data_IF_338975092987
#
_entry.id   IF_338975092987
#
_cell.length_a   1.000
_cell.length_b   1.000
_cell.length_c   1.000
_cell.angle_alpha   90.00
_cell.angle_beta   90.00
_cell.angle_gamma   90.00
#
_symmetry.space_group_name_H-M   'P 1'
#
loop_
_entity.id
_entity.type
_entity.pdbx_description
1 polymer ?
#
# COMPACT_ATOMS: atom_id res chain seq x y z
N UNK A 1 -11.46 16.36 -16.62
CA UNK A 1 -9.93 15.45 -17.46
C UNK A 1 -10.05 14.33 -17.48
N UNK A 2 -10.09 14.03 -18.61
CA UNK A 2 -10.28 12.06 -19.24
C UNK A 2 -8.56 11.63 -19.29
N UNK A 3 -8.30 11.02 -18.63
CA UNK A 3 -6.99 9.90 -18.85
C UNK A 3 -6.64 10.13 -20.15
N UNK A 4 -5.52 10.19 -20.37
CA UNK A 4 -4.43 10.15 -21.75
C UNK A 4 -4.68 8.79 -21.80
N UNK A 5 -4.61 8.40 -23.54
CA UNK A 5 -4.48 7.21 -23.80
C UNK A 5 -3.15 6.18 -23.40
N UNK A 6 -2.20 7.08 -23.11
CA UNK A 6 -1.06 6.50 -22.39
C UNK A 6 -1.20 6.31 -21.20
N UNK A 7 -2.03 6.98 -20.13
CA UNK A 7 -2.42 6.36 -19.31
C UNK A 7 -3.69 4.93 -19.28
N UNK A 8 -4.37 4.75 -19.92
CA UNK A 8 -5.23 3.91 -20.58
C UNK A 8 -4.21 2.47 -20.82
N UNK A 9 -3.06 2.68 -21.41
CA UNK A 9 -2.31 1.80 -21.53
C UNK A 9 -1.28 1.43 -20.59
N UNK A 10 -0.88 2.46 -19.68
CA UNK A 10 -0.52 1.90 -18.66
C UNK A 10 -1.16 0.63 -17.86
N UNK A 11 -2.60 1.01 -17.86
CA UNK A 11 -3.66 0.14 -16.91
C UNK A 11 -3.95 -0.90 -17.82
N UNK A 12 -3.82 -1.13 -18.45
CA UNK A 12 -4.24 -2.39 -19.53
C UNK A 12 -3.36 -3.28 -19.34
N UNK A 13 -2.03 -2.53 -19.49
CA UNK A 13 -0.77 -3.56 -18.92
C UNK A 13 -0.78 -4.29 -17.60
N UNK A 14 -1.12 -3.84 -16.73
CA UNK A 14 -0.80 -4.68 -15.11
C UNK A 14 -1.39 -6.03 -15.61
N UNK A 15 -0.97 -6.93 -15.02
CA UNK A 15 -1.34 -8.56 -15.01
C UNK A 15 -2.67 -8.90 -14.24
N UNK A 16 -3.27 -7.72 -13.36
CA UNK A 16 -4.43 -7.68 -12.52
C UNK A 16 -5.00 -7.15 -13.28
N UNK A 17 -4.83 -6.02 -14.56
CA UNK A 17 -6.33 -5.46 -14.76
C UNK A 17 -6.27 -5.87 -16.33
N UNK A 18 -6.81 -7.08 -16.45
CA UNK A 18 -7.38 -7.47 -18.19
C UNK A 18 -9.02 -7.41 -17.88
N UNK A 19 -9.61 -6.84 -16.65
CA UNK A 19 -11.13 -6.95 -17.25
C UNK A 19 -11.38 -5.23 -16.83
N UNK A 20 -11.16 -4.75 -18.63
CA UNK A 20 -11.58 -3.74 -19.05
C UNK A 20 -12.98 -2.82 -18.26
N UNK A 21 -13.82 -3.26 -17.94
CA UNK A 21 -15.07 -3.52 -17.63
C UNK A 21 -15.11 -2.47 -15.95
N UNK A 22 -14.19 -3.60 -15.17
CA UNK A 22 -14.52 -3.37 -14.10
C UNK A 22 -13.74 -1.68 -13.72
N UNK A 23 -12.10 -1.85 -14.47
CA UNK A 23 -11.79 -0.19 -14.55
C UNK A 23 -12.72 0.89 -15.46
N UNK A 24 -13.50 0.44 -16.33
CA UNK A 24 -14.53 1.71 -16.78
C UNK A 24 -15.29 1.81 -15.83
N UNK A 25 -16.17 1.17 -15.14
CA UNK A 25 -16.72 1.51 -14.21
C UNK A 25 -16.82 1.94 -12.91
N UNK A 26 -15.45 1.46 -12.41
CA UNK A 26 -14.39 2.69 -11.25
C UNK A 26 -13.98 3.96 -11.98
N UNK A 27 -13.76 4.00 -13.27
CA UNK A 27 -13.51 5.40 -13.67
C UNK A 27 -14.84 5.99 -13.87
N UNK A 28 -15.46 5.86 -14.20
CA UNK A 28 -16.86 6.55 -13.97
C UNK A 28 -17.46 7.16 -12.87
N UNK A 29 -17.15 6.27 -11.61
CA UNK A 29 -17.06 6.94 -10.57
C UNK A 29 -16.07 8.01 -9.84
N UNK A 30 -14.83 7.72 -10.42
CA UNK A 30 -13.98 8.57 -10.04
C UNK A 30 -14.29 9.91 -11.00
N UNK A 31 -14.31 10.92 -10.19
CA UNK A 31 -14.42 12.82 -10.48
C UNK A 31 -12.98 13.33 -10.30
N UNK A 32 -11.78 12.98 -9.57
CA UNK A 32 -11.11 13.65 -9.20
C UNK A 32 -9.78 13.04 -9.68
N UNK A 33 -8.92 14.12 -10.23
CA UNK A 33 -7.78 14.21 -10.79
C UNK A 33 -6.44 13.65 -9.66
N UNK A 34 -7.20 13.86 -8.74
CA UNK A 34 -5.68 13.20 -7.85
C UNK A 34 -5.88 11.88 -7.42
N UNK A 35 -7.06 10.86 -7.70
CA UNK A 35 -7.20 9.15 -7.67
C UNK A 35 -6.39 9.24 -8.67
N UNK A 36 -6.46 9.33 -9.94
CA UNK A 36 -5.64 9.06 -11.13
C UNK A 36 -4.21 9.47 -10.93
N UNK A 37 -3.53 9.91 -10.58
CA UNK A 37 -2.42 10.51 -10.08
C UNK A 37 -1.88 8.77 -9.14
N UNK A 38 -3.10 8.75 -7.78
CA UNK A 38 -2.21 7.90 -7.52
C UNK A 38 -2.45 6.07 -7.30
N UNK A 39 -3.58 6.27 -8.52
CA UNK A 39 -3.42 5.03 -9.08
C UNK A 39 -1.90 5.27 -10.48
N UNK A 40 -1.92 5.86 -11.08
CA UNK A 40 -0.66 5.79 -11.75
C UNK A 40 0.74 5.21 -10.97
N UNK A 41 0.74 6.37 -9.22
CA UNK A 41 1.61 5.74 -8.75
C UNK A 41 2.02 4.56 -7.84
N UNK A 42 0.77 3.90 -7.82
CA UNK A 42 0.86 2.52 -7.58
C UNK A 42 1.47 1.50 -8.64
N UNK A 43 0.85 1.76 -10.02
CA UNK A 43 1.16 0.93 -11.14
C UNK A 43 2.59 1.29 -11.18
N UNK A 44 3.19 2.36 -11.24
CA UNK A 44 4.89 2.66 -11.96
C UNK A 44 5.46 1.85 -10.52
N UNK A 45 4.76 1.95 -9.09
CA UNK A 45 6.01 1.52 -8.08
C UNK A 45 5.52 -0.23 -8.20
N UNK A 46 4.24 -0.58 -8.57
CA UNK A 46 4.49 -2.16 -8.87
C UNK A 46 5.43 -2.70 -9.70
N UNK A 47 5.53 -1.86 -10.91
CA UNK A 47 6.33 -2.41 -11.93
C UNK A 47 7.37 -2.32 -11.97
N UNK A 48 8.06 -1.94 -11.10
CA UNK A 48 9.54 -1.91 -10.34
C UNK A 48 9.86 -3.69 -10.01
N UNK A 49 9.29 -4.29 -10.06
CA UNK A 49 9.62 -5.70 -9.05
C UNK A 49 8.61 -6.99 -9.96
N UNK A 50 9.21 -7.63 -9.49
CA UNK A 50 8.78 -9.07 -10.37
C UNK A 50 7.59 -9.50 -9.80
N UNK A 51 6.69 -9.48 -10.50
CA UNK A 51 5.27 -10.29 -10.34
C UNK A 51 4.93 -11.86 -10.54
N UNK A 52 4.37 -12.29 -9.56
CA UNK A 52 4.63 -13.97 -9.71
C UNK A 52 2.33 -13.57 -10.03
N UNK A 53 2.71 -14.19 -11.21
CA UNK A 53 1.28 -14.13 -12.18
C UNK A 53 0.52 -16.00 -11.66
N UNK A 54 1.19 -16.58 -10.91
CA UNK A 54 0.84 -17.42 -10.94
C UNK A 54 -0.07 -17.74 -8.94
N UNK A 55 0.60 -16.94 -8.11
CA UNK A 55 0.03 -16.46 -7.27
C UNK A 55 -1.19 -15.86 -7.35
N UNK A 56 -0.97 -14.63 -8.33
CA UNK A 56 -2.36 -14.14 -8.68
C UNK A 56 -3.53 -15.05 -8.78
N UNK A 57 -3.49 -15.63 -9.89
CA UNK A 57 -4.29 -16.43 -10.27
C UNK A 57 -4.83 -17.53 -9.29
N UNK A 58 -4.41 -17.92 -8.11
CA UNK A 58 -4.79 -18.38 -6.88
C UNK A 58 -5.62 -17.26 -5.91
N UNK A 59 -5.17 -16.42 -6.01
CA UNK A 59 -6.45 -15.26 -5.32
C UNK A 59 -7.82 -14.82 -6.03
N UNK A 60 -6.97 -14.78 -7.29
CA UNK A 60 -8.43 -14.76 -8.25
C UNK A 60 -9.45 -15.67 -8.35
N UNK A 61 -8.89 -17.05 -7.98
CA UNK A 61 -9.74 -18.41 -8.12
C UNK A 61 -10.44 -18.43 -6.40
N UNK A 62 -9.53 -17.51 -5.68
CA UNK A 62 -10.59 -17.70 -4.10
C UNK A 62 -11.47 -16.42 -4.22
N UNK A 63 -10.85 -15.78 -4.25
CA UNK A 63 -11.65 -14.20 -3.78
C UNK A 63 -12.28 -13.67 -5.39
N UNK A 64 -11.83 -14.26 -6.06
CA UNK A 64 -12.73 -12.83 -7.02
C UNK A 64 -12.00 -12.24 -8.05
N UNK A 65 -11.59 -11.84 -9.26
CA UNK A 65 -10.76 -10.76 -9.84
C UNK A 65 -11.56 -9.69 -9.78
N UNK A 66 -12.72 -9.33 -10.02
CA UNK A 66 -13.39 -8.28 -9.93
C UNK A 66 -13.11 -7.60 -8.49
N UNK A 67 -13.82 -8.51 -7.01
CA UNK A 67 -13.55 -8.36 -5.86
C UNK A 67 -12.10 -7.53 -5.38
N UNK A 68 -10.85 -8.31 -6.07
CA UNK A 68 -9.31 -8.19 -5.60
C UNK A 68 -9.26 -6.52 -5.97
N UNK A 69 -9.72 -6.03 -7.57
CA UNK A 69 -9.63 -5.01 -8.27
C UNK A 69 -10.12 -4.21 -7.28
N UNK A 70 -11.22 -4.33 -6.92
CA UNK A 70 -12.22 -3.17 -6.38
C UNK A 70 -11.74 -2.85 -5.39
N UNK A 71 -11.57 -3.83 -4.11
CA UNK A 71 -10.87 -3.62 -2.95
C UNK A 71 -9.86 -2.66 -2.99
N UNK A 72 -8.78 -3.06 -4.00
CA UNK A 72 -7.26 -2.59 -4.09
C UNK A 72 -7.26 -0.90 -4.99
N UNK A 73 -8.76 -0.57 -5.76
CA UNK A 73 -8.61 0.73 -6.01
C UNK A 73 -9.35 1.41 -4.86
N UNK A 74 -9.96 0.92 -3.94
CA UNK A 74 -11.82 1.80 -2.97
C UNK A 74 -10.14 2.38 -2.17
N UNK A 75 -9.05 1.03 -1.83
CA UNK A 75 -8.15 1.52 -1.15
C UNK A 75 -7.04 2.48 -1.55
N UNK A 76 -6.65 2.79 -2.58
CA UNK A 76 -5.81 3.41 -3.47
C UNK A 76 -6.76 4.72 -3.25
N UNK A 77 -8.27 5.20 -3.68
CA UNK A 77 -8.58 6.30 -4.01
C UNK A 77 -8.72 6.93 -2.10
N UNK A 78 -9.12 5.88 -1.04
CA UNK A 78 -8.76 6.45 0.67
C UNK A 78 -7.53 6.52 0.83
N UNK A 79 -6.36 6.69 0.42
CA UNK A 79 -5.07 7.01 0.24
C UNK A 79 -4.55 8.45 0.29
N UNK A 80 -3.92 8.97 1.44
CA UNK A 80 -4.31 10.75 1.80
C UNK A 80 -2.91 10.98 0.61
N UNK A 81 -2.25 10.32 0.61
CA UNK A 81 -1.11 11.16 -0.08
C UNK A 81 0.08 10.05 -0.85
N UNK A 82 0.46 10.46 -1.89
CA UNK A 82 1.51 9.45 -2.89
C UNK A 82 2.75 8.62 -2.05
N UNK A 83 2.89 8.94 -0.69
CA UNK A 83 3.92 7.97 0.43
C UNK A 83 2.88 6.71 0.48
N UNK A 84 1.32 6.94 1.09
CA UNK A 84 0.65 6.24 1.32
C UNK A 84 0.27 4.95 0.16
N UNK A 85 0.31 5.56 -0.98
CA UNK A 85 -0.14 4.81 -2.39
C UNK A 85 1.18 3.85 -2.48
N UNK A 86 2.40 3.93 -2.55
CA UNK A 86 3.71 3.40 -2.48
C UNK A 86 4.03 2.23 -1.68
N UNK A 87 3.44 2.73 -0.46
CA UNK A 87 3.37 1.67 0.30
C UNK A 87 2.91 0.46 0.47
N UNK A 88 1.60 1.00 -0.45
CA UNK A 88 0.32 0.25 -0.35
C UNK A 88 0.84 -0.63 -2.01
N UNK A 89 1.22 -0.12 -2.65
CA UNK A 89 2.01 -1.07 -3.86
C UNK A 89 3.18 -1.80 -3.62
N UNK A 90 3.72 -1.92 -2.35
CA UNK A 90 4.82 -2.44 -2.12
C UNK A 90 4.67 -3.85 -1.01
N UNK A 91 3.29 -3.53 -0.24
CA UNK A 91 2.08 -4.18 0.05
C UNK A 91 1.43 -5.46 -0.51
N UNK A 92 0.67 -5.01 -1.83
CA UNK A 92 0.34 -5.86 -2.37
C UNK A 92 1.47 -6.66 -3.42
N UNK A 93 2.94 -6.25 -3.60
CA UNK A 93 3.56 -6.92 -4.10
C UNK A 93 4.09 -7.92 -3.32
N UNK A 94 4.35 -8.06 -1.37
CA UNK A 94 4.67 -8.87 -1.27
C UNK A 94 3.37 -9.64 -1.00
N UNK A 95 2.37 -9.48 -1.11
CA UNK A 95 1.01 -9.98 -1.07
C UNK A 95 1.18 -10.98 -2.59
N UNK A 96 1.36 -10.33 -3.60
CA UNK A 96 1.31 -11.36 -4.79
C UNK A 96 2.84 -12.53 -4.94
N UNK A 97 3.56 -12.16 -4.02
CA UNK A 97 5.10 -13.16 -3.56
C UNK A 97 4.81 -14.03 -2.74
N UNK A 98 3.15 -14.07 -2.04
CA UNK A 98 3.32 -15.08 -0.89
C UNK A 98 3.44 -14.74 0.10
N UNK A 99 4.49 -13.57 0.70
CA UNK A 99 4.91 -13.12 1.87
C UNK A 99 3.80 -12.98 3.15
N UNK A 100 3.09 -12.47 2.31
CA UNK A 100 1.57 -11.66 3.54
C UNK A 100 0.25 -12.56 3.08
N UNK A 101 -0.65 -12.78 3.49
CA UNK A 101 -2.08 -13.42 3.36
C UNK A 101 -2.36 -12.06 2.87
N UNK A 102 -3.89 -12.41 2.21
CA UNK A 102 -4.96 -11.66 1.72
C UNK A 102 -5.21 -10.90 3.26
N UNK A 103 -5.74 -11.28 3.92
CA UNK A 103 -6.53 -11.11 5.40
C UNK A 103 -4.90 -9.80 5.84
N UNK A 104 -3.88 -10.28 5.99
CA UNK A 104 -2.79 -9.44 6.35
C UNK A 104 -2.59 -7.82 5.78
N UNK A 105 -2.73 -7.87 4.50
CA UNK A 105 -2.56 -7.05 3.32
C UNK A 105 -3.58 -6.20 3.55
N UNK A 106 -5.04 -6.60 4.06
CA UNK A 106 -5.81 -5.74 4.01
C UNK A 106 -6.09 -4.94 5.52
N UNK A 107 -5.64 -5.34 6.98
CA UNK A 107 -5.01 -5.27 7.96
C UNK A 107 -4.39 -4.18 7.57
N UNK A 108 -2.76 -4.56 6.97
CA UNK A 108 -1.57 -3.25 7.00
C UNK A 108 -2.59 -1.98 6.25
N UNK A 109 -3.04 -2.47 5.35
CA UNK A 109 -3.71 -1.14 4.30
C UNK A 109 -4.50 -0.50 5.64
N UNK A 110 -5.08 -1.24 6.16
CA UNK A 110 -6.09 -0.17 6.98
C UNK A 110 -5.24 0.85 8.22
N UNK A 111 -3.94 0.43 8.81
CA UNK A 111 -3.14 0.61 9.54
C UNK A 111 -2.44 1.99 8.69
N UNK A 112 -1.80 1.11 7.04
CA UNK A 112 -1.31 2.16 6.57
C UNK A 112 -2.31 3.78 6.11
N UNK A 113 -3.40 3.76 6.30
CA UNK A 113 -4.70 5.18 5.62
C UNK A 113 -4.72 5.96 6.83
N UNK A 114 -4.21 5.52 8.14
CA UNK A 114 -4.15 6.21 9.23
C UNK A 114 -2.85 7.02 9.88
N UNK A 115 -1.73 6.14 8.88
CA UNK A 115 -0.41 7.31 9.66
C UNK A 115 -0.41 8.56 8.73
N UNK A 116 0.49 9.12 9.69
CA UNK A 116 0.57 10.57 9.30
C UNK A 116 1.77 10.52 8.22
N UNK A 117 1.97 11.54 7.50
CA UNK A 117 3.33 11.11 6.50
C UNK A 117 4.68 11.65 7.18
N UNK A 118 4.39 12.62 7.98
CA UNK A 118 5.58 12.91 8.74
C UNK A 118 6.13 11.88 10.00
N UNK A 119 5.08 11.26 10.27
CA UNK A 119 5.69 9.66 11.33
C UNK A 119 5.96 8.74 10.20
N UNK A 120 5.75 8.41 8.71
CA UNK A 120 6.06 7.63 7.93
C UNK A 120 7.49 8.29 7.76
N UNK A 121 7.89 9.56 7.33
CA UNK A 121 8.93 9.77 6.88
C UNK A 121 10.36 9.56 7.82
N UNK A 122 10.13 9.79 9.57
CA UNK A 122 10.96 9.73 10.21
C UNK A 122 10.75 8.64 10.87
N UNK A 123 10.13 7.47 10.53
CA UNK A 123 10.16 6.32 11.29
C UNK A 123 11.90 5.55 10.43
N UNK A 124 12.31 5.36 11.39
CA UNK A 124 13.73 4.50 11.08
C UNK A 124 13.66 3.35 11.40
N UNK A 125 12.56 2.27 12.58
CA UNK A 125 12.57 0.93 12.95
C UNK A 125 13.75 0.89 14.23
N UNK A 126 14.24 2.21 14.59
CA UNK A 126 15.20 2.32 15.84
C UNK A 126 14.67 2.94 17.04
N UNK A 127 13.47 4.02 16.70
CA UNK A 127 13.25 5.43 17.04
C UNK A 127 12.16 4.69 18.11
N UNK A 128 11.33 6.51 18.86
CA UNK A 128 9.93 5.90 19.18
C UNK A 128 9.13 6.24 18.23
N UNK A 129 8.40 5.32 17.69
CA UNK A 129 7.19 5.44 16.40
C UNK A 129 6.43 6.80 16.76
N UNK A 130 6.47 7.24 15.50
CA UNK A 130 5.47 8.52 16.05
C UNK A 130 3.66 8.28 16.11
N UNK A 131 3.18 9.23 16.81
CA UNK A 131 1.64 8.93 17.18
C UNK A 131 0.84 8.02 16.37
N UNK A 132 1.15 8.29 15.27
CA UNK A 132 0.01 8.22 14.44
C UNK A 132 0.01 6.25 14.01
N UNK A 133 1.47 5.86 14.66
CA UNK A 133 1.66 4.32 14.78
C UNK A 133 0.61 3.50 16.09
N UNK A 134 0.44 4.28 16.76
CA UNK A 134 -0.24 4.00 17.89
C UNK A 134 -1.79 3.76 17.59
N UNK A 135 -2.21 5.45 17.09
CA UNK A 135 -4.08 5.39 16.58
C UNK A 135 -3.78 4.12 15.72
N UNK A 136 -3.20 3.95 14.30
CA UNK A 136 -2.91 2.47 12.90
C UNK A 136 -2.85 1.56 13.98
N UNK A 137 -2.42 0.82 15.31
CA UNK A 137 -1.93 -0.29 15.82
C UNK A 137 -0.97 -0.74 15.66
N UNK A 138 -0.16 -0.26 15.14
CA UNK A 138 1.30 -0.63 14.64
C UNK A 138 2.36 -0.53 15.77
N UNK A 139 1.77 0.19 17.05
CA UNK A 139 2.29 0.43 17.89
C UNK A 139 1.57 0.43 19.07
N UNK A 140 1.77 0.64 20.36
CA UNK A 140 1.06 0.52 21.57
C UNK A 140 1.89 1.22 22.63
N UNK A 141 1.22 1.62 23.70
CA UNK A 141 1.85 2.03 24.71
C UNK A 141 2.05 1.32 25.64
N UNK A 142 3.35 1.22 25.91
CA UNK A 142 3.13 -0.07 26.88
C UNK A 142 3.97 0.78 28.56
N UNK A 143 2.96 0.30 29.72
CA UNK A 143 3.21 1.11 31.02
C UNK A 143 4.21 -0.33 32.00
N UNK A 144 4.93 0.34 32.10
CA UNK A 144 5.95 -0.08 33.86
C UNK A 144 5.40 0.74 34.63
N UNK A 145 5.10 0.21 36.37
CA UNK A 145 5.11 1.08 37.00
C UNK A 145 6.49 1.75 37.44
N UNK A 146 7.32 1.94 37.27
CA UNK A 146 8.06 2.58 37.90
C UNK A 146 8.97 3.68 36.69
N UNK A 147 8.37 3.40 35.52
CA UNK A 147 9.31 4.41 34.36
C UNK A 147 7.91 5.19 33.65
N UNK A 148 8.64 6.05 33.22
CA UNK A 148 7.35 7.28 32.02
C UNK A 148 6.61 6.17 30.89
N UNK A 149 5.69 6.06 30.52
CA UNK A 149 4.95 4.74 29.23
C UNK A 149 6.18 4.85 27.80
N UNK A 150 6.36 3.81 27.73
CA UNK A 150 7.20 3.63 26.29
C UNK A 150 6.48 3.35 25.33
N UNK A 151 6.59 3.81 24.30
CA UNK A 151 5.92 3.49 22.65
C UNK A 151 6.41 1.95 22.61
N UNK A 152 6.22 0.71 21.87
CA UNK A 152 6.78 -0.56 21.74
C UNK A 152 6.10 -1.09 20.13
N UNK A 153 6.46 -1.39 19.41
CA UNK A 153 6.01 -1.64 18.07
C UNK A 153 5.00 -3.20 18.67
N UNK A 154 4.06 -3.27 17.14
CA UNK A 154 3.17 -4.58 17.68
C UNK A 154 3.88 -5.90 16.65
N UNK A 155 4.90 -6.21 17.32
CA UNK A 155 5.08 -7.57 16.95
C UNK A 155 5.35 -7.70 15.48
N UNK A 156 4.68 -8.72 15.29
CA UNK A 156 4.92 -9.56 14.46
C UNK A 156 3.51 -8.55 12.94
N UNK A 157 2.74 -7.52 13.46
CA UNK A 157 2.34 -6.56 12.56
C UNK A 157 3.29 -5.82 12.53
N UNK A 158 3.78 -5.09 13.03
CA UNK A 158 4.55 -3.87 12.58
C UNK A 158 5.46 -4.50 11.42
N UNK A 159 6.49 -5.91 11.60
CA UNK A 159 7.38 -6.36 10.95
C UNK A 159 6.88 -6.58 9.33
N UNK A 160 5.96 -6.86 9.21
CA UNK A 160 5.29 -7.24 7.91
C UNK A 160 5.08 -5.63 7.36
N UNK A 161 4.30 -4.70 7.83
CA UNK A 161 4.44 -3.50 7.86
C UNK A 161 5.95 -2.89 7.18
N UNK A 162 6.88 -3.16 8.46
CA UNK A 162 8.07 -2.25 7.85
C UNK A 162 9.03 -3.20 6.63
N UNK A 163 9.21 -4.50 7.19
CA UNK A 163 9.75 -5.55 5.98
C UNK A 163 9.21 -5.22 4.48
N UNK A 164 7.49 -5.03 3.87
CA UNK A 164 7.25 -5.53 2.83
C UNK A 164 6.64 -3.87 2.92
N UNK A 165 6.47 -3.22 3.39
CA UNK A 165 5.67 -1.64 2.79
C UNK A 165 6.60 -0.31 3.16
N UNK A 166 7.15 -0.28 4.28
CA UNK A 166 7.90 1.11 4.60
C UNK A 166 8.94 0.95 4.46
N UNK A 167 10.27 -0.11 4.56
CA UNK A 167 11.46 -0.15 4.00
C UNK A 167 11.80 0.06 2.44
N UNK A 168 10.89 -0.74 2.01
CA UNK A 168 10.73 -0.56 0.13
C UNK A 168 10.94 0.50 -0.49
N UNK A 169 9.71 1.36 0.46
CA UNK A 169 9.61 2.79 0.13
C UNK A 169 10.51 3.64 0.42
N UNK A 170 10.88 3.52 1.53
CA UNK A 170 12.27 4.36 1.88
C UNK A 170 13.60 4.36 1.20
N UNK A 171 13.58 3.17 0.71
CA UNK A 171 14.63 2.98 -0.36
C UNK A 171 14.46 3.11 -1.55
N UNK A 172 13.46 3.57 -2.02
CA UNK A 172 12.81 3.86 -3.58
C UNK A 172 12.97 5.47 -3.41
N UNK A 173 12.47 6.28 -1.99
CA UNK A 173 12.60 7.40 -1.94
C UNK A 173 14.08 8.02 -2.21
N UNK A 174 14.83 7.10 -1.16
CA UNK A 174 16.45 7.59 -1.28
C UNK A 174 17.07 7.72 -2.25
N UNK A 175 16.76 6.49 -3.58
CA UNK A 175 17.19 6.32 -4.89
C UNK A 175 16.71 7.18 -5.73
N UNK A 176 15.79 7.63 -5.46
CA UNK A 176 15.25 8.77 -6.60
C UNK A 176 15.66 10.00 -6.15
N UNK A 177 16.80 10.36 -4.40
CA UNK A 177 16.62 11.73 -4.10
C UNK A 177 18.55 12.06 -4.70
N UNK A 178 19.05 10.70 -4.83
CA UNK A 178 20.47 10.67 -5.77
C UNK A 178 20.87 10.61 -6.96
N UNK A 179 19.75 10.74 -7.64
CA UNK A 179 19.64 11.36 -9.58
C UNK A 179 19.72 12.70 -9.29
#
# INVERSE_FOLDING_TARGET
DKLTDQQLDILTNIPVVKNITAIARFYRSIREASTVKKIVKFIETLQKGHLDKEYYERLKKKYGDEKILEEVLFRIDRMRSVAHVKIQAHLYRALLEEKITWDRFIQICDAVEQLSVVDIDKETGLGNPGSSFISSGLAYLYYNNDVPPRVARNGRFYNDFWNYGLEPYQKEVNNESTI
#
